data_IF_307168626886
#
_entry.id   IF_307168626886
#
_cell.length_a   1.000
_cell.length_b   1.000
_cell.length_c   1.000
_cell.angle_alpha   90.00
_cell.angle_beta   90.00
_cell.angle_gamma   90.00
#
_symmetry.space_group_name_H-M   'P 1'
#
loop_
_entity.id
_entity.type
_entity.pdbx_description
1 polymer ?
#
# COMPACT_ATOMS: atom_id res chain seq x y z
N UNK A 1 11.03 -48.19 44.13
CA UNK A 1 10.14 -47.86 44.99
C UNK A 1 9.37 -46.78 43.85
N UNK A 2 7.96 -47.86 43.43
CA UNK A 2 6.71 -47.91 44.02
C UNK A 2 6.29 -45.73 43.94
N UNK A 3 4.76 -45.62 42.84
CA UNK A 3 4.29 -45.68 43.05
C UNK A 3 3.25 -44.05 43.66
N UNK A 4 3.24 -43.17 43.07
CA UNK A 4 2.29 -42.35 43.21
C UNK A 4 0.74 -41.65 42.22
N UNK A 5 0.19 -42.15 41.91
CA UNK A 5 -1.21 -42.25 40.94
C UNK A 5 -1.38 -40.82 41.56
N UNK A 6 -2.01 -39.91 40.89
CA UNK A 6 -3.58 -39.36 40.96
C UNK A 6 -4.19 -38.46 39.46
N UNK A 7 -4.69 -39.09 38.81
CA UNK A 7 -5.20 -38.63 37.99
C UNK A 7 -6.74 -37.81 38.56
N UNK A 8 -7.08 -36.38 38.12
CA UNK A 8 -8.63 -35.92 38.46
C UNK A 8 -9.01 -36.05 36.77
N UNK A 9 -10.35 -36.93 36.52
CA UNK A 9 -10.92 -36.82 35.20
C UNK A 9 -12.13 -35.82 35.86
N UNK A 10 -12.46 -34.80 34.68
CA UNK A 10 -13.66 -34.13 35.08
C UNK A 10 -14.60 -34.42 33.97
N UNK A 11 -16.32 -34.42 33.96
CA UNK A 11 -17.29 -35.76 33.74
C UNK A 11 -17.65 -34.84 32.12
N UNK A 12 -18.49 -36.22 31.53
CA UNK A 12 -18.98 -35.97 30.10
C UNK A 12 -20.16 -35.18 29.92
N UNK A 13 -19.95 -34.58 28.79
CA UNK A 13 -21.04 -33.96 28.16
C UNK A 13 -22.07 -35.13 27.17
N UNK A 14 -22.77 -35.07 27.62
CA UNK A 14 -23.87 -35.87 26.55
C UNK A 14 -23.86 -35.51 25.06
N UNK A 15 -23.98 -36.59 24.10
CA UNK A 15 -24.04 -35.85 23.29
C UNK A 15 -25.35 -36.71 22.29
N UNK A 16 -26.46 -36.10 23.05
CA UNK A 16 -27.82 -36.47 21.77
C UNK A 16 -27.93 -36.57 20.54
N UNK A 17 -28.25 -37.01 19.43
CA UNK A 17 -28.38 -37.04 18.15
C UNK A 17 -30.35 -36.58 18.47
N UNK A 18 -30.47 -35.44 18.06
CA UNK A 18 -32.35 -34.97 17.60
C UNK A 18 -32.15 -34.74 15.97
N UNK A 19 -32.95 -35.78 15.65
CA UNK A 19 -33.04 -35.87 13.78
C UNK A 19 -34.31 -34.58 13.62
N UNK A 20 -33.77 -34.06 12.26
CA UNK A 20 -35.03 -33.73 11.01
C UNK A 20 -35.85 -32.17 11.83
N UNK A 21 -35.86 -31.39 11.09
CA UNK A 21 -36.89 -30.53 10.47
C UNK A 21 -36.47 -30.11 8.89
N UNK A 22 -37.13 -31.08 8.15
CA UNK A 22 -37.16 -30.85 6.71
C UNK A 22 -38.61 -29.09 6.42
N UNK A 23 -38.10 -28.17 6.03
CA UNK A 23 -38.59 -26.97 5.69
C UNK A 23 -37.97 -26.75 3.28
N UNK A 24 -39.55 -27.49 3.07
CA UNK A 24 -39.64 -27.08 1.60
C UNK A 24 -39.11 -25.22 1.48
N UNK A 25 -38.36 -25.03 0.20
CA UNK A 25 -38.72 -23.76 -0.13
C UNK A 25 -38.56 -23.82 -1.85
N UNK A 26 -39.03 -23.68 -2.37
CA UNK A 26 -39.44 -23.24 -3.92
C UNK A 26 -38.48 -22.49 -4.31
N UNK A 27 -37.92 -22.94 -5.58
CA UNK A 27 -37.90 -22.21 -7.06
C UNK A 27 -36.68 -20.66 -6.63
N UNK A 28 -36.11 -21.08 -7.60
CA UNK A 28 -35.53 -19.78 -8.77
C UNK A 28 -34.69 -20.35 -9.72
N UNK A 29 -35.01 -20.95 -10.51
CA UNK A 29 -34.16 -21.08 -11.90
C UNK A 29 -33.35 -19.74 -12.10
N UNK A 30 -32.60 -19.24 -12.21
CA UNK A 30 -31.46 -18.78 -12.95
C UNK A 30 -30.71 -19.19 -13.55
N UNK A 31 -31.20 -18.88 -15.17
CA UNK A 31 -30.87 -19.38 -16.57
C UNK A 31 -28.99 -18.70 -16.27
N UNK A 32 -27.99 -19.46 -16.32
CA UNK A 32 -26.73 -19.22 -16.38
C UNK A 32 -26.63 -19.04 -18.05
N UNK A 33 -26.74 -17.90 -18.36
CA UNK A 33 -26.63 -17.35 -19.79
C UNK A 33 -25.10 -16.95 -19.50
N UNK A 34 -24.14 -17.34 -20.17
CA UNK A 34 -23.54 -16.47 -21.13
C UNK A 34 -22.21 -15.81 -20.63
N UNK A 35 -21.16 -16.33 -20.31
CA UNK A 35 -19.69 -15.58 -21.00
C UNK A 35 -19.78 -14.16 -20.87
N UNK A 36 -19.31 -13.49 -20.24
CA UNK A 36 -19.18 -11.99 -20.32
C UNK A 36 -18.05 -11.40 -19.44
N UNK A 37 -17.22 -11.77 -19.90
CA UNK A 37 -15.63 -10.94 -18.78
C UNK A 37 -15.30 -9.55 -18.98
N UNK A 38 -16.34 -8.98 -18.98
CA UNK A 38 -16.64 -7.79 -18.99
C UNK A 38 -16.34 -6.86 -17.65
N UNK A 39 -14.70 -6.50 -17.77
CA UNK A 39 -14.12 -5.41 -16.69
C UNK A 39 -15.28 -4.23 -16.99
N UNK A 40 -15.75 -3.97 -15.55
CA UNK A 40 -16.85 -3.13 -16.07
C UNK A 40 -16.06 -1.93 -16.08
N UNK A 41 -15.96 -1.21 -16.77
CA UNK A 41 -15.24 0.33 -17.12
C UNK A 41 -15.38 0.89 -16.00
N UNK A 42 -14.56 1.00 -15.16
CA UNK A 42 -15.07 2.55 -13.88
C UNK A 42 -15.28 3.84 -14.61
N UNK A 43 -16.93 3.87 -14.14
CA UNK A 43 -16.99 5.35 -15.18
C UNK A 43 -16.53 6.51 -14.29
N UNK A 44 -15.80 7.37 -14.85
CA UNK A 44 -15.47 8.11 -14.55
C UNK A 44 -16.58 9.48 -13.56
N UNK A 45 -16.23 9.48 -12.37
CA UNK A 45 -17.06 9.79 -11.32
C UNK A 45 -16.32 11.38 -10.96
N UNK A 46 -17.08 11.96 -10.59
CA UNK A 46 -17.33 13.64 -9.87
C UNK A 46 -17.49 12.76 -8.04
N UNK A 47 -16.22 12.98 -7.51
CA UNK A 47 -16.08 12.00 -6.25
C UNK A 47 -15.74 13.35 -5.25
N UNK A 48 -16.03 13.28 -3.93
CA UNK A 48 -15.77 14.25 -2.85
C UNK A 48 -14.53 13.11 -2.17
N UNK A 49 -13.15 13.70 -2.46
CA UNK A 49 -12.35 12.89 -1.98
C UNK A 49 -11.46 13.70 -0.84
N UNK A 50 -10.56 13.38 -0.17
CA UNK A 50 -9.39 14.38 0.52
C UNK A 50 -7.97 13.91 0.06
N UNK A 51 -7.96 15.13 -1.03
CA UNK A 51 -6.27 15.45 -1.48
C UNK A 51 -5.62 16.12 -0.69
N UNK A 52 -5.10 14.90 -0.46
CA UNK A 52 -4.00 14.88 1.19
C UNK A 52 -2.21 15.64 -0.01
N UNK A 53 -2.13 16.41 0.94
CA UNK A 53 -0.39 16.83 0.34
C UNK A 53 0.33 17.10 1.58
N UNK A 54 1.55 17.40 1.31
CA UNK A 54 2.72 17.79 2.90
C UNK A 54 2.20 18.83 3.47
N UNK A 55 1.32 19.57 3.12
CA UNK A 55 0.55 21.12 3.57
C UNK A 55 -0.83 20.77 4.49
N UNK A 56 -0.77 19.50 4.19
CA UNK A 56 -2.19 18.82 4.85
C UNK A 56 -3.01 18.45 3.75
N UNK A 57 -4.73 18.54 4.52
CA UNK A 57 -5.41 17.61 3.87
C UNK A 57 -6.77 18.43 3.47
N UNK A 58 -6.92 18.66 2.53
CA UNK A 58 -8.14 19.76 1.77
C UNK A 58 -9.26 18.51 1.28
N UNK A 59 -10.52 18.56 1.76
CA UNK A 59 -11.68 17.91 0.92
C UNK A 59 -11.98 18.59 -0.99
N UNK A 60 -11.93 17.86 -1.57
CA UNK A 60 -12.09 18.46 -2.98
C UNK A 60 -12.95 17.09 -3.79
N UNK A 61 -13.70 18.02 -4.67
CA UNK A 61 -14.40 17.22 -5.75
C UNK A 61 -13.82 17.32 -7.01
N UNK A 62 -13.51 15.80 -7.25
CA UNK A 62 -12.61 15.56 -8.54
C UNK A 62 -13.02 14.60 -9.28
N UNK A 63 -12.96 14.61 -10.63
CA UNK A 63 -12.93 13.67 -11.58
C UNK A 63 -12.38 12.57 -11.60
N UNK A 64 -12.42 11.60 -10.90
CA UNK A 64 -11.61 10.49 -10.79
C UNK A 64 -12.24 9.29 -11.66
N UNK A 65 -11.03 8.22 -11.77
CA UNK A 65 -11.13 7.04 -12.56
C UNK A 65 -9.95 6.29 -11.83
N UNK A 66 -10.99 5.48 -11.19
CA UNK A 66 -10.65 4.20 -10.50
C UNK A 66 -10.36 2.62 -11.14
N UNK A 67 -10.68 2.62 -12.14
CA UNK A 67 -10.40 1.80 -12.68
C UNK A 67 -9.04 0.78 -12.68
N UNK A 68 -9.22 -0.27 -12.76
CA UNK A 68 -7.95 -1.66 -12.72
C UNK A 68 -6.54 -0.91 -13.88
N UNK A 69 -7.00 -0.75 -15.07
CA UNK A 69 -5.92 -0.31 -16.26
C UNK A 69 -5.55 1.40 -15.54
N UNK A 70 -5.87 1.87 -14.72
CA UNK A 70 -5.17 2.97 -14.34
C UNK A 70 -3.67 2.84 -13.08
N UNK A 71 -3.77 1.48 -12.56
CA UNK A 71 -3.13 1.50 -11.46
C UNK A 71 -1.83 0.83 -12.14
N UNK A 72 -0.73 0.92 -10.95
CA UNK A 72 0.36 0.32 -12.29
C UNK A 72 0.96 -0.60 -11.80
N UNK A 73 1.58 -1.79 -12.40
CA UNK A 73 1.99 -2.74 -12.41
C UNK A 73 3.53 -2.79 -11.51
N UNK A 74 3.55 -3.41 -10.46
CA UNK A 74 5.02 -2.93 -9.49
C UNK A 74 6.21 -3.33 -10.08
N UNK A 75 5.87 -4.77 -10.74
CA UNK A 75 7.33 -5.50 -11.46
C UNK A 75 7.92 -4.84 -12.06
N UNK A 76 7.76 -3.82 -12.88
CA UNK A 76 8.20 -2.90 -13.61
C UNK A 76 8.43 -1.62 -13.32
N UNK A 77 8.12 -1.34 -11.89
CA UNK A 77 7.92 0.59 -11.34
C UNK A 77 9.32 0.29 -10.84
N UNK A 78 9.89 1.24 -10.54
CA UNK A 78 11.19 1.53 -10.49
C UNK A 78 11.37 3.24 -10.64
N UNK A 79 12.29 3.57 -9.42
CA UNK A 79 12.75 5.07 -9.89
C UNK A 79 14.23 5.08 -9.37
N UNK A 80 15.13 6.04 -10.10
CA UNK A 80 16.16 6.32 -10.10
C UNK A 80 16.14 8.18 -9.66
N UNK A 81 17.17 8.07 -8.94
CA UNK A 81 17.02 9.88 -8.50
C UNK A 81 18.33 9.91 -7.82
N UNK A 82 19.01 11.26 -8.88
CA UNK A 82 20.32 11.97 -8.45
C UNK A 82 20.56 12.83 -7.73
N UNK A 83 22.05 13.75 -7.52
CA UNK A 83 21.32 14.66 -6.39
C UNK A 83 21.52 15.56 -7.97
N UNK A 84 22.31 15.12 -9.22
CA UNK A 84 22.20 15.95 -10.63
C UNK A 84 20.78 15.87 -11.54
N UNK A 85 20.02 14.65 -11.14
CA UNK A 85 18.82 14.55 -12.22
C UNK A 85 18.02 14.03 -11.12
N UNK A 86 17.27 14.88 -10.28
CA UNK A 86 15.87 14.31 -9.24
C UNK A 86 15.09 13.98 -10.69
N UNK A 87 13.86 13.19 -9.79
CA UNK A 87 12.72 12.51 -10.68
C UNK A 87 11.84 13.93 -10.35
N UNK A 88 11.38 13.72 -11.36
CA UNK A 88 10.43 15.31 -11.41
C UNK A 88 9.22 14.55 -12.23
N UNK A 89 7.78 14.49 -11.19
CA UNK A 89 6.35 13.96 -11.93
C UNK A 89 6.25 15.43 -13.42
N UNK A 90 4.93 14.73 -13.17
CA UNK A 90 4.08 15.42 -14.60
C UNK A 90 3.85 16.69 -14.44
N UNK A 91 3.90 17.29 -12.80
CA UNK A 91 3.05 18.57 -12.27
C UNK A 91 4.06 19.43 -11.37
N UNK A 92 5.67 18.93 -12.47
CA UNK A 92 6.74 19.63 -11.99
C UNK A 92 7.37 19.23 -10.23
N UNK A 93 6.54 18.41 -9.63
CA UNK A 93 7.00 17.77 -8.19
C UNK A 93 8.35 17.10 -8.41
N UNK A 94 9.46 17.84 -7.45
CA UNK A 94 10.67 16.62 -7.55
C UNK A 94 10.52 15.93 -6.28
N UNK A 95 10.89 14.79 -6.71
CA UNK A 95 11.37 13.71 -5.60
C UNK A 95 12.89 14.02 -5.54
N UNK A 96 13.76 14.10 -4.25
CA UNK A 96 15.16 14.72 -4.49
C UNK A 96 15.62 13.16 -3.55
N UNK A 97 17.20 13.31 -2.96
CA UNK A 97 17.50 12.98 -2.46
C UNK A 97 17.35 13.93 -1.25
N UNK A 98 16.84 13.46 0.01
CA UNK A 98 16.88 14.16 1.00
C UNK A 98 18.14 14.44 2.39
N UNK A 99 18.21 15.22 2.16
CA UNK A 99 19.57 16.26 3.08
C UNK A 99 19.38 15.94 4.67
N UNK A 100 19.53 14.47 5.16
CA UNK A 100 19.75 13.94 6.22
C UNK A 100 20.68 13.17 6.84
N UNK A 101 21.03 12.80 8.11
CA UNK A 101 22.37 11.85 8.47
C UNK A 101 22.40 10.74 7.60
N UNK A 102 21.19 10.11 7.50
CA UNK A 102 21.29 8.68 6.50
C UNK A 102 21.48 8.62 5.01
N UNK A 103 21.31 10.07 4.26
CA UNK A 103 21.75 10.29 2.98
C UNK A 103 23.01 10.97 2.88
N UNK A 104 23.50 11.26 3.76
CA UNK A 104 24.66 12.12 3.81
C UNK A 104 25.88 11.27 2.93
N UNK A 105 26.22 12.04 1.92
CA UNK A 105 27.56 11.27 1.19
C UNK A 105 26.69 10.43 -0.30
N UNK A 106 25.47 10.53 0.36
CA UNK A 106 24.44 9.48 -0.90
C UNK A 106 24.44 10.50 -2.07
N UNK A 107 24.69 10.11 -3.83
CA UNK A 107 24.59 10.62 -5.02
C UNK A 107 23.70 10.21 -5.77
N UNK A 108 23.36 8.89 -5.33
CA UNK A 108 21.91 8.42 -6.37
C UNK A 108 21.19 7.45 -5.57
N UNK A 109 19.92 7.06 -5.45
CA UNK A 109 18.98 6.41 -4.81
C UNK A 109 17.95 6.07 -5.96
N UNK A 110 17.95 4.45 -5.72
CA UNK A 110 17.02 3.88 -6.29
C UNK A 110 16.08 2.86 -5.60
N UNK A 111 14.74 3.29 -5.89
CA UNK A 111 13.48 2.70 -5.65
C UNK A 111 12.51 2.38 -6.19
N UNK A 112 12.51 0.70 -5.69
CA UNK A 112 12.08 -0.52 -6.61
C UNK A 112 10.60 -0.73 -5.94
N UNK A 113 9.50 -0.84 -6.12
CA UNK A 113 8.53 -1.58 -5.52
C UNK A 113 8.04 -2.66 -5.87
N UNK A 114 7.64 -3.85 -4.86
CA UNK A 114 8.22 -5.06 -4.79
C UNK A 114 6.77 -5.51 -4.76
N UNK A 115 6.10 -7.17 -4.87
CA UNK A 115 5.04 -7.38 -4.59
C UNK A 115 5.21 -9.07 -5.05
N UNK A 116 3.86 -10.16 -4.65
CA UNK A 116 3.82 -11.11 -4.54
C UNK A 116 3.93 -11.42 -6.37
N UNK A 117 4.15 -12.81 -6.85
CA UNK A 117 4.00 -12.96 -8.53
C UNK A 117 2.45 -13.01 -8.71
N UNK A 118 1.86 -13.68 -8.01
CA UNK A 118 0.46 -14.05 -7.83
C UNK A 118 -0.55 -12.63 -7.56
N UNK A 119 0.02 -11.61 -6.93
CA UNK A 119 -1.10 -10.50 -6.64
C UNK A 119 -0.20 -9.21 -7.25
N UNK A 120 -0.34 -8.77 -8.69
CA UNK A 120 0.68 -7.62 -9.30
C UNK A 120 -0.09 -6.58 -8.86
N UNK A 121 -0.68 -6.72 -8.41
CA UNK A 121 -1.87 -5.21 -7.80
C UNK A 121 -1.59 -4.67 -6.21
N UNK A 122 -0.86 -5.79 -5.54
CA UNK A 122 -0.36 -5.78 -4.25
C UNK A 122 0.60 -4.90 -4.39
N UNK A 123 1.31 -4.06 -3.19
CA UNK A 123 2.45 -3.50 -3.06
C UNK A 123 2.67 -3.98 -1.74
N UNK A 124 3.76 -4.94 -1.45
CA UNK A 124 4.11 -5.40 -0.56
C UNK A 124 5.54 -5.22 0.34
N UNK A 125 6.52 -4.72 -0.80
CA UNK A 125 7.41 -3.96 0.13
C UNK A 125 7.93 -2.96 -0.99
N UNK A 126 8.59 -1.82 -0.42
CA UNK A 126 9.52 -1.22 -1.28
C UNK A 126 10.99 -1.18 -0.85
N UNK A 127 11.81 -1.21 -2.00
CA UNK A 127 13.11 -1.44 -2.11
C UNK A 127 13.78 -0.29 -1.92
N UNK A 128 15.02 0.32 -1.22
CA UNK A 128 15.58 1.19 -1.49
C UNK A 128 17.34 0.82 -1.85
N UNK A 129 17.92 1.31 -2.29
CA UNK A 129 19.35 1.25 -2.57
C UNK A 129 20.18 2.82 -2.48
N UNK A 130 21.01 3.08 -2.03
CA UNK A 130 21.48 4.22 -1.83
C UNK A 130 23.14 4.06 -2.72
N UNK A 131 23.69 4.85 -3.39
CA UNK A 131 25.06 4.58 -3.81
C UNK A 131 25.91 6.31 -3.36
N UNK A 132 27.41 5.99 -3.43
CA UNK A 132 27.78 7.23 -3.44
C UNK A 132 28.38 7.53 -5.00
N UNK A 133 29.47 8.89 -4.70
CA UNK A 133 29.63 8.89 -5.47
C UNK A 133 30.47 8.36 -7.19
N UNK A 134 30.95 7.29 -6.24
CA UNK A 134 31.56 6.29 -7.74
C UNK A 134 30.56 4.92 -7.65
N UNK A 135 29.73 5.32 -7.31
CA UNK A 135 28.71 4.05 -8.10
C UNK A 135 28.71 2.86 -6.76
N UNK A 136 29.55 3.03 -5.25
CA UNK A 136 29.59 2.01 -4.73
C UNK A 136 27.92 1.97 -4.16
N UNK A 137 27.35 0.46 -3.57
CA UNK A 137 26.42 0.33 -2.60
C UNK A 137 26.82 0.69 -1.69
N UNK A 138 25.80 1.95 -0.65
CA UNK A 138 26.74 2.36 0.43
C UNK A 138 25.55 1.55 1.35
N UNK A 139 24.38 1.69 0.93
CA UNK A 139 23.16 1.43 1.66
C UNK A 139 22.08 1.02 0.89
N UNK A 140 21.59 -0.12 1.78
CA UNK A 140 20.04 -0.66 1.41
C UNK A 140 19.17 -1.25 2.17
N UNK A 141 17.63 -1.36 1.96
CA UNK A 141 16.73 -1.74 2.76
C UNK A 141 15.60 -2.12 1.88
N UNK A 142 14.79 -3.04 2.66
CA UNK A 142 13.10 -3.28 1.99
C UNK A 142 12.67 -3.26 3.19
N UNK A 143 11.28 -2.14 2.48
CA UNK A 143 10.18 -1.77 3.76
C UNK A 143 9.10 -2.33 3.39
N UNK A 144 8.56 -3.44 4.46
CA UNK A 144 7.47 -3.65 3.63
C UNK A 144 6.02 -3.20 4.10
N UNK A 145 4.52 -3.51 3.64
CA UNK A 145 4.01 -2.67 3.60
C UNK A 145 3.57 -1.85 4.99
N UNK A 146 3.37 -2.41 6.29
CA UNK A 146 2.66 -2.36 7.70
C UNK A 146 3.85 -1.32 7.76
N UNK A 147 5.08 -0.63 7.39
CA UNK A 147 5.98 0.14 7.58
C UNK A 147 5.56 1.48 7.09
N UNK A 148 5.38 1.12 5.41
CA UNK A 148 5.12 2.17 4.88
C UNK A 148 3.72 2.92 4.92
N UNK A 149 2.59 1.95 5.80
CA UNK A 149 1.22 2.22 6.00
C UNK A 149 1.45 3.41 7.39
N UNK A 150 2.29 2.78 8.43
CA UNK A 150 2.48 3.94 9.30
C UNK A 150 3.19 4.71 9.05
N UNK A 151 4.11 5.13 8.73
CA UNK A 151 4.67 6.20 8.55
C UNK A 151 3.56 7.23 7.80
N UNK A 152 2.60 6.76 6.79
CA UNK A 152 1.87 7.73 5.76
C UNK A 152 1.08 8.11 6.87
N UNK A 153 0.18 6.95 7.41
CA UNK A 153 -0.76 7.32 8.71
C UNK A 153 -0.40 8.57 9.71
N UNK A 154 0.86 7.91 10.30
CA UNK A 154 1.37 9.34 10.76
C UNK A 154 1.66 10.25 10.97
N UNK A 155 2.33 10.76 9.54
CA UNK A 155 2.95 11.96 8.47
C UNK A 155 1.67 12.31 8.56
N UNK A 156 1.17 12.16 7.04
CA UNK A 156 0.04 12.92 6.04
C UNK A 156 -0.78 12.93 6.71
N UNK A 157 -1.41 11.61 7.44
CA UNK A 157 -2.91 11.59 8.03
C UNK A 157 -2.97 11.65 9.45
N UNK A 158 -1.91 12.17 10.08
CA UNK A 158 -1.94 12.84 11.72
C UNK A 158 -2.30 11.69 12.22
N UNK A 159 -2.21 10.16 12.40
CA UNK A 159 -2.76 9.27 12.93
C UNK A 159 -3.71 8.68 12.45
N UNK A 160 -4.58 9.13 11.96
CA UNK A 160 -5.44 8.36 11.36
C UNK A 160 -5.17 7.34 10.20
N UNK A 161 -5.11 5.76 10.73
CA UNK A 161 -4.92 4.60 10.10
C UNK A 161 -5.64 4.73 8.73
N UNK A 162 -4.50 3.80 7.81
CA UNK A 162 -4.97 4.46 6.31
C UNK A 162 -4.68 2.67 5.99
N UNK A 163 -5.27 2.24 4.96
CA UNK A 163 -5.56 1.46 4.20
C UNK A 163 -4.35 1.84 2.77
N UNK A 164 -3.55 1.11 2.21
CA UNK A 164 -2.95 1.37 1.48
C UNK A 164 -3.81 0.30 0.09
N UNK A 165 -4.46 1.25 -0.74
CA UNK A 165 -5.24 0.42 -2.39
C UNK A 165 -4.79 0.12 -3.39
N UNK A 166 -3.73 1.35 -4.00
CA UNK A 166 -2.79 1.20 -5.02
C UNK A 166 -2.33 2.60 -5.17
N UNK A 167 -1.29 2.60 -6.01
CA UNK A 167 -1.10 4.07 -7.18
C UNK A 167 -1.16 3.78 -8.50
N UNK A 168 -1.02 4.92 -9.10
CA UNK A 168 -1.92 4.83 -10.43
C UNK A 168 -2.33 6.37 -10.85
N UNK A 169 -2.86 6.64 -12.20
CA UNK A 169 -3.27 7.83 -12.61
C UNK A 169 -4.74 7.87 -12.19
N UNK A 170 -4.86 8.40 -11.61
CA UNK A 170 -6.52 8.09 -11.25
C UNK A 170 -7.35 9.71 -11.45
N UNK A 171 -6.32 11.07 -12.02
CA UNK A 171 -6.75 12.32 -12.34
C UNK A 171 -7.10 12.10 -14.22
N UNK A 172 -8.32 12.17 -14.22
CA UNK A 172 -8.34 12.54 -15.66
C UNK A 172 -7.89 13.67 -16.72
N UNK A 173 -6.91 13.40 -17.37
CA UNK A 173 -5.74 14.45 -17.92
C UNK A 173 -4.37 14.66 -17.55
N UNK A 174 -4.52 14.44 -16.20
CA UNK A 174 -3.25 14.55 -15.19
C UNK A 174 -2.39 13.27 -16.10
N UNK A 175 -1.27 13.30 -15.63
CA UNK A 175 -0.21 11.81 -15.70
C UNK A 175 0.42 11.65 -14.56
N UNK A 176 0.26 13.01 -13.82
CA UNK A 176 1.09 12.61 -12.40
C UNK A 176 0.64 11.14 -11.66
N UNK A 177 1.01 10.76 -10.85
CA UNK A 177 0.76 9.25 -10.05
C UNK A 177 0.34 9.54 -9.00
N UNK A 178 -0.90 9.22 -8.46
CA UNK A 178 -1.61 9.24 -7.13
C UNK A 178 -1.03 7.63 -6.49
N UNK A 179 -1.00 7.73 -5.51
CA UNK A 179 -1.17 7.18 -4.06
C UNK A 179 -2.83 7.21 -3.70
N UNK A 180 -3.67 6.03 -3.88
CA UNK A 180 -4.80 5.53 -3.05
C UNK A 180 -4.79 5.43 -2.33
N UNK A 181 -5.33 5.92 -0.93
CA UNK A 181 -6.09 5.07 0.14
C UNK A 181 -7.16 4.98 0.76
N UNK A 182 -7.48 4.38 1.65
CA UNK A 182 -9.31 4.50 2.34
C UNK A 182 -8.10 4.48 3.82
N UNK A 183 -9.10 6.03 4.17
CA UNK A 183 -8.88 6.47 5.50
C UNK A 183 -9.89 5.08 6.63
N UNK A 184 -9.26 4.64 7.44
CA UNK A 184 -10.79 3.23 7.69
C UNK A 184 -11.64 4.16 8.79
N UNK A 185 -11.30 5.26 9.69
CA UNK A 185 -12.29 5.60 10.64
C UNK A 185 -13.17 5.81 9.92
N UNK A 186 -13.14 6.90 8.35
CA UNK A 186 -13.82 8.05 7.96
C UNK A 186 -14.83 7.17 6.66
N UNK A 187 -13.94 5.50 6.51
CA UNK A 187 -14.06 5.24 4.99
C UNK A 187 -13.76 6.39 4.16
N UNK A 188 -13.31 7.32 4.00
CA UNK A 188 -13.46 8.27 3.06
C UNK A 188 -12.31 7.78 2.01
N UNK A 189 -12.06 8.03 0.97
CA UNK A 189 -11.10 7.66 0.03
C UNK A 189 -10.32 8.93 0.19
N UNK A 190 -8.82 8.73 -0.03
CA UNK A 190 -7.70 9.81 0.08
C UNK A 190 -6.57 9.42 -1.44
N UNK A 191 -6.40 10.66 -1.66
CA UNK A 191 -5.65 10.61 -2.80
C UNK A 191 -4.56 11.58 -2.36
N UNK A 192 -3.47 11.14 -3.16
CA UNK A 192 -2.00 11.75 -2.71
C UNK A 192 -1.00 11.43 -3.47
N UNK A 193 -0.37 12.83 -4.13
CA UNK A 193 0.78 13.08 -4.43
C UNK A 193 1.74 11.76 -4.61
N UNK A 194 1.76 11.03 -5.47
CA UNK A 194 3.01 10.15 -5.49
C UNK A 194 4.68 10.39 -5.21
N UNK A 195 4.47 12.09 -5.59
CA UNK A 195 6.00 12.51 -4.90
C UNK A 195 5.92 12.80 -3.54
N UNK A 196 4.78 13.43 -3.04
CA UNK A 196 4.86 13.63 -1.72
C UNK A 196 4.72 12.88 -0.76
N UNK A 197 4.34 11.43 -1.39
CA UNK A 197 4.81 10.31 -0.91
C UNK A 197 6.05 9.96 -0.71
N UNK A 198 6.85 9.75 -1.64
CA UNK A 198 8.32 9.76 -1.68
C UNK A 198 9.22 10.46 -0.90
N UNK A 199 8.52 11.18 -0.86
CA UNK A 199 9.37 13.09 -0.18
C UNK A 199 9.48 12.77 1.65
N UNK A 200 7.82 12.39 1.98
CA UNK A 200 7.79 12.04 2.84
C UNK A 200 8.60 10.92 3.66
N UNK A 201 7.87 9.58 2.61
CA UNK A 201 8.59 8.73 2.97
C UNK A 201 10.42 8.17 3.23
N UNK A 202 10.96 8.81 2.42
CA UNK A 202 12.51 8.95 2.31
C UNK A 202 13.20 9.78 3.71
N UNK A 203 12.30 10.98 3.92
CA UNK A 203 12.57 11.18 5.40
C UNK A 203 12.69 10.72 6.44
N UNK A 204 11.35 9.50 6.39
CA UNK A 204 11.13 9.13 7.85
C UNK A 204 11.87 7.57 7.68
N UNK A 205 12.39 7.12 6.40
CA UNK A 205 13.09 5.92 6.95
C UNK A 205 14.04 5.66 7.82
N UNK A 206 14.36 6.40 8.42
CA UNK A 206 15.24 6.39 9.61
C UNK A 206 15.25 6.64 11.37
N UNK A 207 13.84 7.58 11.20
CA UNK A 207 12.85 7.32 12.01
C UNK A 207 12.35 6.51 13.23
N UNK A 208 12.03 5.22 12.24
CA UNK A 208 11.66 4.68 13.56
C UNK A 208 12.62 2.89 13.08
N UNK A 209 13.32 2.17 13.41
CA UNK A 209 13.85 0.91 13.15
C UNK A 209 12.51 0.20 12.55
N UNK A 210 12.55 -0.45 11.45
CA UNK A 210 12.05 -1.94 11.02
C UNK A 210 12.34 -2.61 9.79
N UNK A 211 12.99 -3.45 9.90
CA UNK A 211 13.23 -4.53 9.50
C UNK A 211 14.42 -4.61 8.37
N UNK A 212 15.85 -4.17 9.07
CA UNK A 212 16.90 -4.58 7.87
C UNK A 212 17.56 -3.60 7.25
N UNK A 213 18.67 -2.58 7.85
CA UNK A 213 19.84 -1.45 6.76
C UNK A 213 20.77 -3.09 7.42
N UNK A 214 20.49 -3.84 5.98
CA UNK A 214 21.95 -4.72 6.54
C UNK A 214 22.89 -3.96 5.71
N UNK A 215 23.62 -3.96 6.65
CA UNK A 215 25.48 -3.10 6.20
C UNK A 215 26.12 -4.34 6.42
N UNK A 216 26.70 -4.72 5.22
CA UNK A 216 28.11 -5.91 5.32
C UNK A 216 29.10 -4.65 5.95
#
# INVERSE_FOLDING_TARGET
MKDFFRSRSLPGRDFRPRPLAMALLMGATFLITGHGTGTALAKTTREKVLFVTQKGSTEKTLSLDFAPSRRLHYNKFWMDITRTKPYVDAKGRKIVIPDTKTFRGINEITIRFWHPRHEPNLLDAIVVKAYDKNGHLVKHGAFDRGVFVILLSNSLFKGNFVRFDGIGHYVPGDKSLYVKVMVRKTHKVAILPFADFINDFTRQINTQPVVSWAVK
#
